data_IF_040370580976
#
_entry.id   IF_040370580976
#
_cell.length_a   1.000
_cell.length_b   1.000
_cell.length_c   1.000
_cell.angle_alpha   90.00
_cell.angle_beta   90.00
_cell.angle_gamma   90.00
#
_symmetry.space_group_name_H-M   'P 1'
#
loop_
_entity.id
_entity.type
_entity.pdbx_description
1 polymer ?
#
# COMPACT_ATOMS: atom_id res chain seq x y z
N UNK A 1 -7.83 -8.80 -39.74
CA UNK A 1 -7.65 -9.82 -38.55
C UNK A 1 -9.23 -8.85 -37.56
N UNK A 2 -10.19 -9.94 -37.33
CA UNK A 2 -11.56 -9.48 -36.47
C UNK A 2 -10.75 -9.45 -35.03
N UNK A 3 -11.49 -8.77 -33.95
CA UNK A 3 -11.03 -8.67 -32.55
C UNK A 3 -11.36 -10.17 -31.97
N UNK A 4 -12.35 -10.80 -32.44
CA UNK A 4 -12.66 -11.89 -32.11
C UNK A 4 -11.80 -13.20 -32.09
N UNK A 5 -10.28 -13.02 -32.73
CA UNK A 5 -9.59 -14.15 -33.06
C UNK A 5 -8.41 -13.71 -32.25
N UNK A 6 -8.27 -12.66 -31.43
CA UNK A 6 -7.42 -12.31 -30.46
C UNK A 6 -7.11 -12.89 -29.61
N UNK A 7 -6.03 -13.17 -28.61
CA UNK A 7 -5.94 -13.48 -27.88
C UNK A 7 -6.13 -12.78 -26.15
N UNK A 8 -6.61 -12.74 -24.77
CA UNK A 8 -6.70 -12.14 -24.09
C UNK A 8 -5.72 -10.78 -23.95
N UNK A 9 -4.85 -11.26 -23.80
CA UNK A 9 -3.03 -11.02 -23.95
C UNK A 9 -3.58 -9.59 -24.43
N UNK A 10 -3.58 -10.23 -26.53
CA UNK A 10 -4.03 -9.16 -27.25
C UNK A 10 -4.91 -7.96 -27.12
N UNK A 11 -5.72 -8.55 -26.25
CA UNK A 11 -6.65 -7.58 -26.29
C UNK A 11 -6.69 -6.45 -25.23
N UNK A 12 -5.66 -7.22 -24.50
CA UNK A 12 -4.80 -6.55 -23.17
C UNK A 12 -4.25 -5.44 -23.95
N UNK A 13 -3.06 -5.95 -24.79
CA UNK A 13 -2.02 -4.89 -25.18
C UNK A 13 -2.62 -3.87 -26.52
N UNK A 14 -3.74 -4.22 -26.96
CA UNK A 14 -4.17 -3.58 -28.41
C UNK A 14 -4.89 -2.72 -28.06
N UNK A 15 -6.06 -2.71 -27.14
CA UNK A 15 -7.06 -2.04 -26.26
C UNK A 15 -6.96 -1.31 -25.34
N UNK A 16 -7.14 -2.42 -24.40
CA UNK A 16 -7.57 -2.06 -22.61
C UNK A 16 -6.20 -1.01 -22.71
N UNK A 17 -4.62 -1.09 -22.42
CA UNK A 17 -3.99 -1.03 -22.28
C UNK A 17 -3.78 0.75 -22.95
N UNK A 18 -4.01 0.74 -24.34
CA UNK A 18 -3.98 1.94 -24.71
C UNK A 18 -5.09 2.75 -24.43
N UNK A 19 -6.36 2.38 -23.88
CA UNK A 19 -7.71 3.12 -23.43
C UNK A 19 -7.11 3.75 -22.31
N UNK A 20 -6.38 3.13 -21.20
CA UNK A 20 -5.81 3.57 -20.18
C UNK A 20 -4.89 4.49 -19.93
N UNK A 21 -3.78 4.51 -20.50
CA UNK A 21 -3.14 5.14 -20.76
C UNK A 21 -4.10 6.75 -21.57
N UNK A 22 -4.58 6.70 -22.93
CA UNK A 22 -5.05 7.35 -23.31
C UNK A 22 -5.94 8.21 -22.18
N UNK A 23 -6.17 7.77 -21.72
CA UNK A 23 -7.21 8.15 -20.31
C UNK A 23 -5.89 8.99 -19.76
N UNK A 24 -5.05 9.22 -19.51
CA UNK A 24 -4.05 9.83 -18.78
C UNK A 24 -2.85 9.09 -17.67
N UNK A 25 -3.49 7.39 -17.59
CA UNK A 25 -2.50 6.94 -16.94
C UNK A 25 -0.85 6.56 -16.96
N UNK A 26 -0.33 6.65 -16.05
CA UNK A 26 0.85 6.16 -16.26
C UNK A 26 1.40 4.91 -16.15
N UNK A 27 1.93 4.06 -17.59
CA UNK A 27 1.85 2.84 -17.63
C UNK A 27 2.94 2.23 -16.92
N UNK A 28 4.46 3.06 -15.92
CA UNK A 28 5.44 2.49 -14.91
C UNK A 28 5.21 2.98 -13.50
N UNK A 29 4.32 3.91 -13.19
CA UNK A 29 4.16 4.59 -12.07
C UNK A 29 2.57 3.96 -11.18
N UNK A 30 1.79 3.85 -12.27
CA UNK A 30 0.19 3.81 -11.64
C UNK A 30 -0.30 2.75 -12.64
N UNK A 31 -0.23 2.16 -13.63
CA UNK A 31 -0.66 0.60 -14.01
C UNK A 31 0.43 -0.36 -13.90
N UNK A 32 -0.46 -1.23 -13.25
CA UNK A 32 0.24 -2.56 -12.25
C UNK A 32 -0.35 -3.84 -13.06
N UNK A 33 0.22 -4.37 -13.89
CA UNK A 33 -0.49 -5.73 -14.88
C UNK A 33 0.36 -7.10 -14.07
N UNK A 34 -0.92 -7.64 -13.80
CA UNK A 34 -0.74 -9.03 -13.47
C UNK A 34 0.17 -8.94 -11.67
N UNK A 35 -0.95 -8.20 -11.36
CA UNK A 35 -0.78 -8.31 -9.94
C UNK A 35 -1.01 -9.12 -9.41
N UNK A 36 -0.31 -9.69 -8.51
CA UNK A 36 0.10 -10.89 -7.36
C UNK A 36 -1.11 -10.65 -6.06
N UNK A 37 -2.13 -10.80 -6.39
CA UNK A 37 -2.96 -10.98 -4.96
C UNK A 37 -3.02 -12.27 -3.82
N UNK A 38 -2.55 -12.86 -4.40
CA UNK A 38 -2.16 -14.27 -3.82
C UNK A 38 -1.24 -15.65 -4.40
N UNK A 39 0.03 -15.86 -3.93
CA UNK A 39 0.92 -16.76 -4.63
C UNK A 39 0.28 -18.49 -4.78
N UNK A 40 -1.12 -18.29 -4.45
CA UNK A 40 -1.34 -20.07 -4.31
C UNK A 40 -1.01 -20.57 -3.04
N UNK A 41 -2.21 -21.19 -2.52
CA UNK A 41 -1.94 -22.36 -1.48
C UNK A 41 -0.48 -23.10 -1.61
N UNK A 42 0.14 -23.66 -0.34
CA UNK A 42 0.67 -24.74 -0.41
C UNK A 42 0.61 -26.18 0.18
N UNK A 43 0.57 -26.63 -0.88
CA UNK A 43 -0.06 -28.18 -1.18
C UNK A 43 1.29 -29.47 -0.91
N UNK A 44 1.15 -30.07 0.21
CA UNK A 44 1.95 -30.94 0.76
C UNK A 44 1.08 -32.26 0.10
N UNK A 45 2.15 -33.51 -0.62
CA UNK A 45 1.83 -34.36 -1.03
C UNK A 45 3.08 -35.77 -0.86
N UNK A 46 3.22 -36.64 0.10
CA UNK A 46 3.93 -37.27 0.70
C UNK A 46 5.19 -36.73 0.82
N UNK A 47 6.38 -36.78 0.00
CA UNK A 47 7.77 -35.90 0.19
C UNK A 47 7.75 -34.86 -0.47
N UNK A 48 6.63 -34.34 -0.95
CA UNK A 48 7.07 -33.57 -2.39
C UNK A 48 5.83 -31.99 -1.98
N UNK A 49 6.29 -30.75 -1.97
CA UNK A 49 5.73 -29.62 -1.54
C UNK A 49 5.53 -28.70 -2.89
N UNK A 50 4.51 -28.10 -3.70
CA UNK A 50 4.07 -27.59 -4.78
C UNK A 50 3.09 -26.33 -4.32
N UNK A 51 2.88 -25.52 -4.99
CA UNK A 51 1.85 -24.36 -4.95
C UNK A 51 1.00 -24.97 -5.79
N UNK A 52 -0.18 -24.68 -5.22
CA UNK A 52 -1.71 -25.05 -6.23
C UNK A 52 -1.86 -23.46 -6.85
N UNK A 53 -1.66 -23.75 -8.38
CA UNK A 53 -1.56 -22.95 -9.40
C UNK A 53 -3.00 -22.45 -9.52
N UNK A 54 -3.89 -23.06 -9.31
CA UNK A 54 -5.51 -23.13 -9.34
C UNK A 54 -5.85 -22.02 -8.03
N UNK A 55 -5.18 -21.98 -7.20
CA UNK A 55 -5.29 -20.73 -5.76
C UNK A 55 -4.58 -19.65 -5.99
N UNK A 56 -3.96 -19.31 -6.96
CA UNK A 56 -2.97 -17.81 -7.35
C UNK A 56 -4.53 -17.29 -7.69
N UNK A 57 -4.32 -15.77 -7.24
CA UNK A 57 -5.05 -14.81 -7.21
C UNK A 57 -4.40 -13.60 -7.76
N UNK A 58 -4.39 -13.59 -8.93
CA UNK A 58 -3.92 -12.74 -9.95
C UNK A 58 -4.73 -11.35 -10.90
N UNK A 59 -4.86 -10.63 -10.68
CA UNK A 59 -5.81 -9.08 -11.28
C UNK A 59 -4.66 -9.22 -12.15
N UNK A 60 -5.77 -8.66 -13.32
CA UNK A 60 -5.38 -8.05 -14.54
C UNK A 60 -4.11 -6.83 -14.62
N UNK A 61 -5.44 -5.84 -14.29
CA UNK A 61 -4.82 -5.03 -13.80
C UNK A 61 -4.90 -4.17 -12.43
N UNK A 62 -4.17 -3.55 -11.93
CA UNK A 62 -4.37 -2.85 -10.62
C UNK A 62 -3.91 -1.46 -10.65
N UNK A 63 -4.52 -0.67 -10.83
CA UNK A 63 -5.15 1.04 -10.92
C UNK A 63 -4.40 1.47 -9.61
N UNK A 64 -2.42 2.93 -9.63
CA UNK A 64 -2.47 2.94 -8.48
C UNK A 64 -2.71 4.51 -8.30
N UNK A 65 -2.57 5.30 -7.90
CA UNK A 65 -2.65 7.34 -7.56
C UNK A 65 -1.43 6.97 -7.45
N UNK A 66 -0.22 6.55 -6.80
CA UNK A 66 0.53 6.59 -6.81
C UNK A 66 1.03 5.08 -6.07
N UNK A 67 2.52 3.97 -6.27
CA UNK A 67 2.89 3.23 -6.14
C UNK A 67 2.24 2.94 -4.38
N UNK A 68 1.84 2.04 -4.72
CA UNK A 68 1.24 0.94 -3.13
C UNK A 68 -0.11 2.03 -2.82
N UNK A 69 -0.62 2.69 -3.62
CA UNK A 69 -1.94 3.48 -3.52
C UNK A 69 -3.07 2.99 -4.28
N UNK A 70 -3.41 1.95 -4.35
CA UNK A 70 -4.63 1.55 -5.10
C UNK A 70 -5.46 2.48 -5.10
N UNK A 71 -6.77 2.28 -6.40
CA UNK A 71 -7.90 2.66 -6.84
C UNK A 71 -8.75 1.74 -7.14
N UNK A 72 -8.45 0.92 -8.30
CA UNK A 72 -9.33 0.22 -8.74
C UNK A 72 -8.36 -1.08 -9.53
N UNK A 73 -9.50 -1.84 -9.73
CA UNK A 73 -9.11 -3.15 -10.69
C UNK A 73 -9.71 -3.33 -11.87
N UNK A 74 -8.90 -4.08 -12.92
CA UNK A 74 -9.41 -4.17 -14.23
C UNK A 74 -9.53 -6.07 -14.54
N UNK A 75 -10.53 -6.22 -14.49
CA UNK A 75 -10.14 -7.43 -15.47
C UNK A 75 -10.48 -7.89 -16.70
N UNK A 76 -9.40 -8.45 -17.58
CA UNK A 76 -9.76 -8.83 -19.13
C UNK A 76 -10.24 -9.61 -19.45
N UNK A 77 -10.95 -10.33 -20.63
CA UNK A 77 -11.64 -11.26 -21.57
C UNK A 77 -11.05 -11.02 -22.61
N UNK A 78 -11.15 -12.54 -23.51
CA UNK A 78 -11.21 -12.44 -25.22
C UNK A 78 -12.51 -11.54 -25.33
N UNK A 79 -12.24 -11.37 -26.52
CA UNK A 79 -13.23 -10.73 -26.94
C UNK A 79 -14.69 -11.80 -27.64
N UNK A 80 -14.67 -12.86 -27.18
CA UNK A 80 -15.48 -13.68 -27.25
C UNK A 80 -16.34 -13.88 -26.25
N UNK A 81 -16.14 -13.13 -25.21
CA UNK A 81 -16.87 -13.01 -23.60
C UNK A 81 -17.98 -11.92 -23.92
N UNK A 82 -19.14 -11.46 -22.94
CA UNK A 82 -19.58 -10.45 -22.76
C UNK A 82 -18.15 -9.23 -21.95
N UNK A 83 -18.77 -8.37 -22.04
CA UNK A 83 -18.16 -7.20 -21.90
C UNK A 83 -17.60 -7.21 -20.52
N UNK A 84 -18.90 -7.16 -19.64
CA UNK A 84 -18.96 -7.48 -18.01
C UNK A 84 -18.41 -9.23 -17.33
N UNK A 85 -18.30 -9.90 -18.52
CA UNK A 85 -17.55 -11.42 -18.04
C UNK A 85 -16.73 -11.17 -16.86
N UNK A 86 -15.96 -10.76 -16.84
CA UNK A 86 -15.38 -10.50 -15.63
C UNK A 86 -15.32 -9.69 -14.12
N UNK A 87 -16.66 -8.85 -14.32
CA UNK A 87 -17.13 -8.06 -13.41
C UNK A 87 -17.09 -8.61 -12.00
N UNK A 88 -17.84 -9.95 -11.44
CA UNK A 88 -17.49 -10.52 -10.60
C UNK A 88 -16.22 -11.39 -9.55
N UNK A 89 -15.25 -11.14 -10.77
CA UNK A 89 -13.70 -11.20 -10.13
C UNK A 89 -13.38 -9.87 -9.46
N UNK A 90 -13.45 -9.17 -10.39
CA UNK A 90 -13.05 -7.64 -10.80
C UNK A 90 -13.46 -6.88 -8.98
N UNK A 91 -14.65 -7.10 -8.34
CA UNK A 91 -14.96 -7.33 -7.66
C UNK A 91 -14.45 -7.51 -5.87
N UNK A 92 -14.20 -9.15 -6.38
CA UNK A 92 -13.85 -9.75 -5.41
C UNK A 92 -12.32 -9.49 -5.56
N UNK A 93 -11.30 -8.73 -6.49
CA UNK A 93 -10.16 -8.20 -6.61
C UNK A 93 -10.32 -6.70 -5.65
N UNK A 94 -11.30 -5.96 -6.15
CA UNK A 94 -11.04 -4.32 -5.33
C UNK A 94 -11.61 -4.67 -3.99
N UNK A 95 -12.26 -5.76 -3.50
CA UNK A 95 -12.59 -6.29 -2.24
C UNK A 95 -10.98 -6.66 -1.39
N UNK A 96 -10.34 -7.49 -1.55
CA UNK A 96 -8.94 -7.79 -1.60
C UNK A 96 -8.19 -6.79 -1.50
N UNK A 97 -8.01 -5.71 -1.84
CA UNK A 97 -7.42 -4.43 -2.12
C UNK A 97 -8.31 -3.56 -1.26
N UNK A 98 -9.03 -3.34 -0.94
CA UNK A 98 -10.14 -2.60 0.00
C UNK A 98 -10.24 -0.92 -0.83
N UNK A 99 -10.43 -1.11 -1.82
CA UNK A 99 -10.77 -0.26 -3.36
C UNK A 99 -11.99 -0.52 -3.66
N UNK A 100 -13.11 1.44 -4.28
CA UNK A 100 -14.09 1.22 -4.70
C UNK A 100 -14.44 0.99 -6.02
N UNK A 101 -13.47 0.97 -7.12
CA UNK A 101 -13.67 0.80 -7.97
C UNK A 101 -13.05 -0.71 -8.94
N UNK A 102 -14.17 -1.17 -9.69
CA UNK A 102 -13.86 -2.38 -10.55
C UNK A 102 -14.12 -2.36 -11.91
N UNK A 103 -13.53 -3.00 -12.81
CA UNK A 103 -13.65 -2.64 -14.39
C UNK A 103 -13.82 -4.06 -15.09
N UNK A 104 -14.94 -4.29 -15.96
CA UNK A 104 -14.25 -5.61 -16.90
C UNK A 104 -14.30 -5.17 -18.35
N UNK A 105 -13.28 -6.06 -18.88
CA UNK A 105 -12.79 -5.40 -20.68
C UNK A 105 -13.26 -6.87 -21.58
N UNK A 106 -13.37 -6.62 -22.29
CA UNK A 106 -13.24 -7.79 -23.42
C UNK A 106 -12.60 -6.99 -24.73
N UNK A 107 -11.79 -5.99 -24.63
CA UNK A 107 -11.55 -5.14 -25.57
C UNK A 107 -12.55 -3.87 -26.32
N UNK A 108 -14.08 -4.01 -26.17
CA UNK A 108 -14.93 -2.89 -27.09
C UNK A 108 -15.17 -1.68 -26.14
N UNK A 109 -14.98 -1.87 -25.24
CA UNK A 109 -15.28 -0.74 -23.94
C UNK A 109 -14.84 -1.50 -22.52
N UNK A 110 -15.71 -0.76 -21.96
CA UNK A 110 -15.47 -1.05 -19.96
C UNK A 110 -16.64 -1.57 -19.62
N UNK A 111 -17.08 -2.88 -19.04
CA UNK A 111 -17.98 -2.26 -17.81
C UNK A 111 -17.34 -1.68 -16.82
N UNK A 112 -18.04 -0.57 -15.98
CA UNK A 112 -16.94 0.26 -14.75
C UNK A 112 -18.26 0.22 -13.72
N UNK A 113 -18.04 -0.17 -12.91
CA UNK A 113 -18.49 -0.19 -11.45
C UNK A 113 -17.88 0.58 -10.32
N UNK A 114 -18.82 1.73 -9.50
CA UNK A 114 -18.25 2.72 -9.01
C UNK A 114 -19.61 2.40 -7.25
N UNK A 115 -18.44 2.16 -6.61
CA UNK A 115 -19.32 1.91 -5.00
C UNK A 115 -19.03 3.12 -4.30
N UNK A 116 -18.46 3.98 -4.32
CA UNK A 116 -18.80 5.46 -4.19
C UNK A 116 -19.92 5.65 -4.71
N UNK A 117 -20.69 5.32 -5.69
CA UNK A 117 -22.11 6.10 -6.01
C UNK A 117 -22.07 7.88 -6.32
N UNK A 118 -20.66 7.84 -6.81
CA UNK A 118 -20.28 9.66 -6.82
C UNK A 118 -21.24 9.98 -8.17
N UNK A 119 -21.24 9.41 -8.94
CA UNK A 119 -22.97 9.87 -9.96
C UNK A 119 -24.07 9.54 -9.69
N UNK A 120 -24.03 8.66 -8.53
CA UNK A 120 -25.69 8.40 -8.78
C UNK A 120 -25.73 6.53 -8.64
N UNK A 121 -24.85 6.14 -9.95
CA UNK A 121 -24.92 4.90 -10.95
C UNK A 121 -23.83 4.09 -10.17
N UNK A 122 -24.51 2.84 -9.79
CA UNK A 122 -23.29 1.99 -9.55
C UNK A 122 -22.83 0.98 -10.46
N UNK A 123 -23.27 0.60 -11.78
CA UNK A 123 -22.72 0.21 -13.05
C UNK A 123 -23.53 0.91 -14.51
N UNK A 124 -22.46 1.15 -15.04
CA UNK A 124 -22.31 1.37 -16.61
C UNK A 124 -21.38 1.13 -17.31
N UNK A 125 -21.79 1.25 -18.15
CA UNK A 125 -21.10 0.84 -19.60
C UNK A 125 -20.13 2.12 -20.30
N UNK A 126 -18.81 1.90 -20.56
CA UNK A 126 -17.91 2.88 -21.22
C UNK A 126 -17.04 2.47 -22.02
N UNK A 127 -17.13 3.41 -23.13
CA UNK A 127 -16.37 3.15 -24.74
C UNK A 127 -14.90 3.48 -24.27
N UNK A 128 -14.19 2.75 -24.84
CA UNK A 128 -12.56 2.70 -24.35
C UNK A 128 -11.94 4.21 -24.18
N UNK A 129 -13.03 5.26 -25.05
CA UNK A 129 -12.54 6.66 -24.93
C UNK A 129 -13.03 7.26 -23.43
N UNK A 130 -13.97 6.77 -22.97
CA UNK A 130 -14.70 7.35 -21.58
C UNK A 130 -13.81 6.76 -20.61
N UNK A 131 -12.81 6.13 -20.28
CA UNK A 131 -12.08 5.45 -19.01
C UNK A 131 -11.68 6.63 -18.34
N UNK A 132 -12.05 6.24 -16.98
CA UNK A 132 -12.13 7.72 -16.43
C UNK A 132 -10.24 7.60 -16.30
N UNK A 133 -10.22 9.21 -15.82
CA UNK A 133 -8.86 9.86 -16.27
C UNK A 133 -8.24 9.48 -14.24
N UNK A 134 -7.14 9.43 -13.72
CA UNK A 134 -6.34 9.31 -12.57
C UNK A 134 -6.93 10.35 -11.52
N UNK A 135 -7.01 11.60 -11.90
CA UNK A 135 -7.82 12.53 -10.81
C UNK A 135 -9.11 12.46 -11.04
N UNK A 136 -9.88 12.25 -11.91
CA UNK A 136 -11.14 12.07 -11.40
C UNK A 136 -11.48 10.80 -10.45
N UNK A 137 -10.71 9.61 -10.76
CA UNK A 137 -10.82 8.54 -9.76
C UNK A 137 -10.24 8.95 -8.18
N UNK A 138 -9.03 9.42 -8.38
CA UNK A 138 -8.38 10.04 -7.26
C UNK A 138 -9.40 10.65 -6.47
N UNK A 139 -9.89 12.16 -7.25
CA UNK A 139 -11.16 13.76 -6.23
C UNK A 139 -12.24 12.40 -5.37
N UNK A 140 -12.98 11.23 -6.28
CA UNK A 140 -14.11 10.57 -6.29
C UNK A 140 -13.94 9.44 -4.70
N UNK A 141 -12.25 9.02 -4.75
CA UNK A 141 -11.66 8.03 -3.99
C UNK A 141 -11.75 8.86 -2.11
N UNK A 142 -11.14 10.23 -2.74
CA UNK A 142 -10.75 11.05 -1.51
C UNK A 142 -12.01 12.10 -1.20
N UNK A 143 -12.92 11.72 -1.41
CA UNK A 143 -14.73 12.11 -1.29
C UNK A 143 -15.56 10.98 -0.65
N UNK A 144 -14.87 10.09 -1.03
CA UNK A 144 -15.49 8.68 -0.42
C UNK A 144 -15.31 8.44 1.04
N UNK A 145 -13.94 8.79 1.06
CA UNK A 145 -12.91 8.31 2.31
C UNK A 145 -13.68 9.85 2.59
N UNK A 146 -14.30 11.07 2.55
CA UNK A 146 -14.41 11.88 3.03
C UNK A 146 -12.97 12.67 3.71
N UNK A 147 -11.92 12.85 3.04
CA UNK A 147 -10.55 13.40 3.40
C UNK A 147 -11.09 14.73 3.13
N UNK A 148 -10.16 15.48 4.07
CA UNK A 148 -9.63 17.06 3.62
C UNK A 148 -8.37 16.96 3.25
N UNK A 149 -7.82 18.29 2.53
CA UNK A 149 -7.30 18.35 2.52
C UNK A 149 -5.71 17.50 3.30
N UNK A 150 -5.41 18.13 4.61
CA UNK A 150 -4.82 17.72 5.42
C UNK A 150 -4.55 15.80 5.67
N UNK A 151 -5.75 15.41 5.51
CA UNK A 151 -5.70 13.78 5.69
C UNK A 151 -5.32 13.70 4.11
N UNK A 152 -5.57 13.98 3.29
CA UNK A 152 -5.03 13.52 1.70
C UNK A 152 -3.49 13.73 1.63
N UNK A 153 -2.94 15.10 1.82
CA UNK A 153 -1.72 15.29 2.02
C UNK A 153 -1.18 13.58 2.45
N UNK A 154 -1.27 13.41 4.31
CA UNK A 154 -0.94 12.55 4.48
C UNK A 154 -0.93 10.82 3.73
N UNK A 155 -2.32 10.87 3.59
CA UNK A 155 -2.73 9.47 3.02
C UNK A 155 -1.85 8.97 1.58
N UNK A 156 -1.91 9.97 1.34
CA UNK A 156 -1.00 10.20 -0.37
C UNK A 156 0.24 10.11 -0.55
N UNK A 157 1.30 10.67 1.17
CA UNK A 157 2.49 10.28 1.17
C UNK A 157 3.06 9.20 0.72
N UNK A 158 4.54 9.14 -0.48
CA UNK A 158 4.62 8.28 -0.89
C UNK A 158 5.47 6.66 0.27
N UNK A 159 5.10 5.97 -0.04
CA UNK A 159 5.95 4.70 0.42
C UNK A 159 7.39 5.03 0.38
N UNK A 160 8.52 4.14 0.93
CA UNK A 160 9.70 3.85 1.42
C UNK A 160 9.77 3.26 0.18
N UNK A 161 11.04 3.01 -0.52
CA UNK A 161 11.90 2.93 -1.89
C UNK A 161 12.20 1.67 -1.11
N UNK A 162 11.54 0.56 -1.39
CA UNK A 162 11.99 -0.78 -0.65
C UNK A 162 11.05 -2.06 -1.48
N UNK A 163 11.29 -3.38 -0.91
CA UNK A 163 10.58 -4.39 -1.68
C UNK A 163 8.62 -3.96 -1.47
N UNK A 164 8.39 -4.75 -2.67
CA UNK A 164 6.76 -4.26 -2.70
C UNK A 164 5.89 -4.96 -1.92
N UNK A 165 5.12 -4.00 -0.86
CA UNK A 165 4.53 -4.73 0.18
C UNK A 165 3.50 -5.70 -0.66
N UNK A 166 2.86 -7.06 -0.09
CA UNK A 166 1.60 -7.79 -0.30
C UNK A 166 0.49 -6.95 -0.47
N UNK A 167 -0.45 -7.57 -0.77
CA UNK A 167 -1.81 -6.49 -1.07
C UNK A 167 -2.29 -6.52 0.57
N UNK A 168 -2.00 -7.53 1.85
CA UNK A 168 -2.43 -6.97 2.93
C UNK A 168 -1.91 -6.42 3.74
N UNK A 169 -0.78 -6.45 2.85
CA UNK A 169 0.29 -5.45 3.94
C UNK A 169 0.01 -4.03 3.47
N UNK A 170 -0.05 -3.61 2.22
CA UNK A 170 -0.75 -2.51 1.54
C UNK A 170 -2.19 -2.06 2.25
N UNK A 171 -2.74 -2.82 2.71
CA UNK A 171 -4.30 -2.72 3.52
C UNK A 171 -3.97 -1.83 5.04
N UNK A 172 -3.12 -3.13 5.53
CA UNK A 172 -2.57 -2.51 7.25
C UNK A 172 -2.12 -0.66 6.94
N UNK A 173 -0.88 -1.06 6.16
CA UNK A 173 0.01 0.21 6.41
C UNK A 173 -1.32 1.81 5.90
N UNK A 174 -2.06 1.64 4.68
CA UNK A 174 -3.55 2.50 4.59
C UNK A 174 -4.19 2.61 5.42
N UNK A 175 -4.65 2.03 5.97
CA UNK A 175 -5.69 2.16 6.80
C UNK A 175 -5.22 2.68 7.96
N UNK A 176 -4.06 2.56 8.44
CA UNK A 176 -3.42 2.66 9.80
C UNK A 176 -3.10 4.29 9.84
N UNK A 177 -2.72 4.79 8.04
CA UNK A 177 -1.97 5.72 8.30
C UNK A 177 -3.25 6.68 7.83
N UNK A 178 -4.31 6.37 7.27
CA UNK A 178 -5.65 6.99 7.43
C UNK A 178 -6.17 7.38 8.14
N UNK A 179 -6.46 6.01 9.48
CA UNK A 179 -6.67 6.25 10.35
C UNK A 179 -5.80 7.76 11.38
N UNK A 180 -4.50 7.54 11.33
CA UNK A 180 -4.12 8.18 12.27
C UNK A 180 -4.24 9.70 12.11
N UNK A 181 -4.10 9.85 10.02
CA UNK A 181 -4.02 11.37 9.64
C UNK A 181 -5.73 11.94 9.87
N UNK A 182 -6.63 11.52 10.37
CA UNK A 182 -7.94 11.39 10.50
C UNK A 182 -7.92 11.63 12.08
N UNK A 183 -7.24 11.84 12.69
CA UNK A 183 -6.97 12.26 14.65
C UNK A 183 -7.15 10.86 15.25
N UNK A 184 -7.43 9.53 14.54
CA UNK A 184 -7.96 8.36 15.28
C UNK A 184 -6.42 8.38 15.87
N UNK A 185 -6.56 7.99 17.28
CA UNK A 185 -5.07 8.16 18.54
C UNK A 185 -4.65 6.73 18.97
N UNK A 186 -5.56 5.83 18.45
CA UNK A 186 -5.68 3.83 19.52
C UNK A 186 -6.53 3.20 17.61
N UNK A 187 -5.02 2.55 17.21
CA UNK A 187 -5.32 1.70 15.92
C UNK A 187 -4.69 0.04 16.69
N UNK A 188 -5.45 -1.24 16.44
CA UNK A 188 -5.28 -2.24 16.99
C UNK A 188 -4.79 -2.74 15.03
N UNK A 189 -3.66 -3.13 14.98
CA UNK A 189 -3.50 -4.57 13.98
C UNK A 189 -3.05 -5.73 14.38
N UNK A 190 -4.18 -6.62 13.37
CA UNK A 190 -3.99 -8.23 14.58
C UNK A 190 -3.57 -8.82 12.88
N UNK A 191 -1.95 -9.40 12.92
CA UNK A 191 -1.31 -10.21 11.76
C UNK A 191 -0.85 -11.22 12.45
N UNK A 192 -0.33 -12.42 11.75
CA UNK A 192 -0.18 -13.77 12.25
C UNK A 192 1.45 -13.50 11.86
N UNK A 193 2.25 -14.35 12.81
CA UNK A 193 3.46 -14.59 12.63
C UNK A 193 3.79 -14.84 11.22
N UNK A 194 5.09 -13.88 10.75
CA UNK A 194 5.68 -14.61 9.50
C UNK A 194 5.41 -13.37 8.39
N UNK A 195 4.08 -12.71 8.78
CA UNK A 195 3.42 -11.66 7.50
C UNK A 195 3.97 -10.56 7.46
N UNK A 196 5.20 -10.60 8.12
CA UNK A 196 6.02 -9.07 7.75
C UNK A 196 5.63 -7.73 8.69
N UNK A 197 5.23 -7.67 9.82
CA UNK A 197 4.66 -7.20 10.66
C UNK A 197 6.02 -5.81 10.91
N UNK A 198 6.79 -6.09 11.22
CA UNK A 198 8.01 -5.09 10.84
C UNK A 198 8.09 -4.64 10.02
N UNK A 199 8.14 -5.23 8.69
CA UNK A 199 7.84 -4.41 7.30
C UNK A 199 6.63 -3.42 7.63
N UNK A 200 5.70 -3.71 7.87
CA UNK A 200 4.60 -2.84 7.48
C UNK A 200 4.46 -1.57 8.99
N UNK A 201 5.19 -1.92 10.09
CA UNK A 201 5.39 -1.03 10.96
C UNK A 201 6.80 0.32 10.09
N UNK A 202 7.39 -0.36 9.86
CA UNK A 202 8.04 0.59 9.52
C UNK A 202 7.47 1.47 8.45
N UNK A 203 6.46 1.13 7.13
CA UNK A 203 6.42 2.09 6.04
C UNK A 203 4.93 3.07 6.94
N UNK A 204 4.41 2.45 7.48
CA UNK A 204 3.53 3.08 8.83
C UNK A 204 4.67 4.39 9.03
N UNK A 205 5.36 4.34 9.97
CA UNK A 205 6.24 5.05 10.36
C UNK A 205 6.72 6.20 9.48
N UNK A 206 7.20 5.76 8.53
CA UNK A 206 8.06 6.47 7.36
C UNK A 206 6.70 7.19 6.77
N UNK A 207 5.70 7.05 6.77
CA UNK A 207 4.98 7.59 5.63
C UNK A 207 4.31 9.04 6.85
N UNK A 208 3.39 8.19 8.28
CA UNK A 208 3.74 9.61 9.02
C UNK A 208 4.72 10.48 9.63
N UNK A 209 5.82 9.73 9.24
CA UNK A 209 6.76 10.62 9.75
C UNK A 209 7.41 11.78 8.53
N UNK A 210 7.98 11.14 6.95
CA UNK A 210 7.57 12.02 6.13
C UNK A 210 6.84 12.63 5.98
N UNK A 211 5.62 12.72 5.89
CA UNK A 211 4.39 13.80 5.57
C UNK A 211 4.94 14.81 6.78
N UNK A 212 5.13 14.64 7.82
CA UNK A 212 5.23 15.77 9.26
C UNK A 212 4.33 15.44 9.99
N UNK A 213 3.24 14.55 9.41
CA UNK A 213 2.22 14.23 10.84
C UNK A 213 2.79 14.09 11.78
N UNK A 214 3.49 13.22 11.93
CA UNK A 214 4.21 12.56 13.34
C UNK A 214 5.73 12.84 13.78
N UNK A 215 5.93 14.07 14.61
CA UNK A 215 7.96 14.10 14.81
C UNK A 215 8.02 13.06 15.12
N UNK A 216 7.77 12.70 16.36
CA UNK A 216 8.76 11.80 17.29
C UNK A 216 7.63 10.58 17.66
N UNK A 217 8.28 9.22 17.16
CA UNK A 217 7.74 7.98 17.74
C UNK A 217 8.80 7.36 18.07
N UNK A 218 7.89 6.55 19.04
CA UNK A 218 8.47 5.16 20.19
C UNK A 218 8.35 4.19 19.11
N UNK A 219 9.05 3.12 19.15
CA UNK A 219 8.57 1.85 18.74
C UNK A 219 9.25 1.04 19.24
N UNK A 220 7.91 0.31 20.16
CA UNK A 220 8.67 -0.61 21.55
C UNK A 220 8.24 -1.93 20.97
N UNK A 221 9.37 -2.71 21.31
CA UNK A 221 9.67 -4.40 21.54
C UNK A 221 10.04 -5.22 22.58
N UNK A 222 9.85 -6.43 22.53
CA UNK A 222 9.84 -7.37 23.54
C UNK A 222 11.36 -7.43 23.98
N UNK A 223 12.35 -7.22 23.32
CA UNK A 223 13.83 -8.09 23.57
C UNK A 223 14.54 -7.05 22.68
N UNK A 224 15.76 -6.83 23.15
CA UNK A 224 17.01 -5.79 22.91
C UNK A 224 17.42 -6.89 21.31
N UNK A 225 17.56 -8.33 21.02
CA UNK A 225 17.95 -8.58 20.05
C UNK A 225 17.13 -8.39 18.57
N UNK A 226 15.81 -8.01 18.82
CA UNK A 226 14.55 -7.83 17.99
C UNK A 226 15.22 -6.35 17.82
N UNK A 227 14.81 -5.49 18.77
CA UNK A 227 15.09 -3.98 18.14
C UNK A 227 16.24 -3.75 17.05
N UNK A 228 17.23 -4.86 17.89
CA UNK A 228 18.82 -4.76 16.71
C UNK A 228 18.50 -4.66 15.52
N UNK A 229 17.83 -6.31 15.53
CA UNK A 229 17.99 -6.59 14.20
C UNK A 229 17.02 -5.55 12.90
N UNK A 230 15.82 -4.68 13.86
CA UNK A 230 15.11 -4.35 12.92
C UNK A 230 15.28 -2.58 12.82
N UNK A 231 16.81 -2.65 13.22
CA UNK A 231 17.83 -1.28 13.36
C UNK A 231 18.59 -1.60 11.75
N UNK A 232 19.03 -2.59 11.84
CA UNK A 232 20.11 -2.38 10.93
C UNK A 232 19.18 -3.06 9.72
N UNK A 233 18.22 -3.51 9.57
CA UNK A 233 17.21 -4.13 8.41
C UNK A 233 16.33 -3.31 8.11
N UNK A 234 15.06 -3.44 8.44
CA UNK A 234 13.50 -3.14 7.56
C UNK A 234 14.16 -1.43 8.07
N UNK A 235 14.48 -0.98 9.27
CA UNK A 235 14.42 0.69 9.68
C UNK A 235 15.74 1.00 9.27
N UNK A 236 16.77 0.34 8.62
CA UNK A 236 17.62 1.17 8.05
C UNK A 236 17.64 2.83 7.24
N UNK A 237 16.07 2.95 6.81
CA UNK A 237 15.85 4.05 6.13
C UNK A 237 15.76 5.62 7.05
N UNK A 238 15.94 5.15 8.32
CA UNK A 238 15.96 5.81 9.43
C UNK A 238 17.84 6.52 10.05
N UNK A 239 18.21 5.37 9.21
CA UNK A 239 19.75 5.63 10.42
C UNK A 239 20.22 7.55 10.34
N UNK A 240 20.69 7.92 11.14
CA UNK A 240 20.87 8.99 11.61
C UNK A 240 20.02 9.92 11.87
N UNK A 241 18.42 8.90 12.37
CA UNK A 241 17.60 9.78 12.87
C UNK A 241 16.33 9.06 14.02
N UNK A 242 17.12 7.86 14.21
CA UNK A 242 16.97 6.71 14.93
C UNK A 242 17.90 7.13 16.55
N UNK A 243 17.28 6.80 17.77
CA UNK A 243 17.96 6.40 18.86
C UNK A 243 18.03 5.09 19.61
N UNK A 244 18.61 3.98 20.15
CA UNK A 244 18.17 3.25 20.75
C UNK A 244 18.09 3.34 22.35
N UNK A 245 16.91 3.82 23.08
CA UNK A 245 16.85 3.64 24.78
C UNK A 245 17.89 2.38 25.18
N UNK A 246 18.15 2.64 26.40
CA UNK A 246 18.74 1.40 27.09
C UNK A 246 18.85 2.09 28.27
N UNK A 247 18.87 1.23 29.53
CA UNK A 247 18.95 1.98 31.26
C UNK A 247 20.44 1.99 31.32
N UNK A 248 20.84 1.58 30.17
CA UNK A 248 22.82 1.98 30.48
C UNK A 248 23.36 3.03 29.33
N UNK A 249 22.33 3.54 28.78
CA UNK A 249 22.93 4.39 27.61
C UNK A 249 23.60 5.86 28.58
N UNK A 250 24.61 5.97 27.89
CA UNK A 250 25.38 7.23 29.06
C UNK A 250 24.43 8.65 29.18
N UNK A 251 23.15 8.95 28.50
CA UNK A 251 22.05 9.67 29.58
C UNK A 251 21.66 8.95 30.82
N UNK A 252 21.64 8.02 31.06
CA UNK A 252 20.92 8.06 32.32
C UNK A 252 21.06 7.00 33.32
N UNK A 253 22.87 7.48 33.53
CA UNK A 253 23.98 7.70 34.76
C UNK A 253 23.92 9.12 34.83
N UNK A 254 23.96 10.07 33.61
CA UNK A 254 23.59 11.37 33.54
C UNK A 254 22.29 12.18 33.95
N UNK A 255 21.33 11.60 33.88
CA UNK A 255 20.23 11.72 34.61
C UNK A 255 19.93 11.72 35.89
N UNK A 256 20.35 10.70 36.43
CA UNK A 256 20.44 10.20 37.69
C UNK A 256 21.32 11.30 38.29
N UNK A 257 23.04 11.17 37.99
CA UNK A 257 23.63 12.46 37.91
C UNK A 257 23.21 13.87 38.36
N UNK A 258 22.31 14.29 37.60
CA UNK A 258 21.55 15.56 37.37
C UNK A 258 20.62 15.61 38.39
N UNK A 259 19.55 14.54 38.78
CA UNK A 259 18.99 14.57 39.58
C UNK A 259 19.66 14.35 40.87
N UNK A 260 21.01 14.15 41.62
CA UNK A 260 21.73 13.82 42.36
C UNK A 260 22.42 15.33 42.59
N UNK A 261 22.40 16.36 42.15
CA UNK A 261 22.91 17.57 41.71
C UNK A 261 24.47 17.36 41.64
N UNK A 262 24.98 16.06 40.91
CA UNK A 262 26.18 16.17 40.79
C UNK A 262 26.95 16.52 39.58
N UNK A 263 25.66 17.18 38.34
CA UNK A 263 26.23 17.70 37.13
C UNK A 263 24.71 18.71 37.31
N UNK A 264 25.29 19.94 36.11
CA UNK A 264 24.52 19.89 35.77
C UNK A 264 23.30 20.34 34.46
N UNK A 265 22.29 20.65 33.71
CA UNK A 265 22.06 20.47 32.20
C UNK A 265 22.93 20.98 31.53
N UNK A 266 23.53 21.57 31.25
CA UNK A 266 24.73 22.29 30.38
C UNK A 266 26.08 20.66 30.44
N UNK A 267 25.89 20.22 31.41
CA UNK A 267 26.76 18.84 31.16
C UNK A 267 25.97 17.78 30.41
N UNK A 268 24.48 17.75 30.55
CA UNK A 268 23.53 16.55 30.15
C UNK A 268 23.76 17.27 28.73
N UNK A 269 23.52 18.30 28.27
CA UNK A 269 23.23 18.76 26.98
C UNK A 269 24.79 18.26 26.28
N UNK A 270 25.98 18.53 26.35
CA UNK A 270 27.05 18.51 26.00
C UNK A 270 27.49 16.56 25.95
N UNK A 271 27.21 15.80 26.88
CA UNK A 271 27.43 14.65 26.51
C UNK A 271 26.34 13.91 25.30
N UNK A 272 25.20 14.55 25.49
CA UNK A 272 24.39 13.91 24.49
C UNK A 272 24.51 14.89 23.39
N UNK A 273 25.17 15.47 23.00
CA UNK A 273 26.01 16.55 21.58
C UNK A 273 26.94 15.68 21.30
N UNK A 274 27.79 15.31 21.95
CA UNK A 274 28.99 14.15 21.27
C UNK A 274 28.79 12.97 20.40
N UNK A 275 28.78 12.96 18.92
CA UNK A 275 28.73 11.76 17.89
C UNK A 275 29.85 10.97 18.43
N UNK A 276 29.37 9.90 18.08
CA UNK A 276 30.68 8.73 18.24
C UNK A 276 31.01 8.88 16.79
N UNK A 277 32.62 9.15 17.24
CA UNK A 277 33.40 8.73 15.94
C UNK A 277 33.31 7.20 15.38
#
# INVERSE_FOLDING_TARGET
MTKKSLSETDICDKFITPAVQQAGWDLHEQIFREYTLGPGRVVVRGKSSSRDLKSVLRADYVLCHKANIPLAVIEAKDNNHALGAGMAQAINYAQLLDVPFSFSSNGDGFVFRDQTLASGVLEENLTLEQFPTPAELWQRYCAWKGWDQQVTQIAEYPYSPSKTPRYYQVNAINRTVEAIARGQQRALLVMATGTGKTYTAFQIIWRLWKSGAKKRILFLVDRNTLIDQTMVNDFRPFKGAMAKLSPNAKGADLRQRLVAGQITQEHLADALASKPD
#
